data_IF_532710858943
#
_entry.id   IF_532710858943
#
_cell.length_a   1.000
_cell.length_b   1.000
_cell.length_c   1.000
_cell.angle_alpha   90.00
_cell.angle_beta   90.00
_cell.angle_gamma   90.00
#
_symmetry.space_group_name_H-M   'P 1'
#
loop_
_entity.id
_entity.type
_entity.pdbx_description
1 polymer ?
#
# COMPACT_ATOMS: atom_id res chain seq x y z
N UNK A 1 7.98 5.86 -19.50
CA UNK A 1 7.59 6.36 -18.67
C UNK A 1 7.47 7.87 -18.62
N UNK A 2 6.30 7.60 -18.53
CA UNK A 2 5.28 9.38 -19.28
C UNK A 2 4.86 10.13 -17.64
N UNK A 3 4.31 11.04 -17.49
CA UNK A 3 3.56 11.71 -16.40
C UNK A 3 3.75 11.01 -14.98
N UNK A 4 4.73 10.60 -14.59
CA UNK A 4 5.17 10.84 -12.88
C UNK A 4 5.03 11.89 -12.27
N UNK A 5 4.74 12.40 -11.24
CA UNK A 5 5.05 13.94 -10.73
C UNK A 5 5.38 13.26 -8.74
N UNK A 6 5.80 13.97 -8.19
CA UNK A 6 5.76 14.11 -6.99
C UNK A 6 4.35 14.18 -6.27
N UNK A 7 4.08 13.41 -4.66
CA UNK A 7 3.21 13.38 -4.52
C UNK A 7 3.64 14.60 -3.06
N UNK A 8 2.48 15.88 -3.13
CA UNK A 8 2.89 17.00 -2.14
C UNK A 8 1.28 17.37 -1.76
N UNK A 9 0.50 16.71 -2.38
CA UNK A 9 -0.82 17.18 -1.78
C UNK A 9 -1.89 15.30 -1.76
N UNK A 10 -2.98 15.20 -1.51
CA UNK A 10 -4.10 14.63 -0.90
C UNK A 10 -4.32 13.87 -2.98
N UNK A 11 -4.43 15.32 -3.84
CA UNK A 11 -5.19 14.87 -4.86
C UNK A 11 -3.89 14.28 -5.54
N UNK A 12 -2.47 14.79 -5.12
CA UNK A 12 -1.60 13.56 -6.18
C UNK A 12 -1.39 12.14 -5.96
N UNK A 13 -1.82 12.13 -4.81
CA UNK A 13 -2.09 11.05 -3.75
C UNK A 13 -2.97 9.60 -4.36
N UNK A 14 -4.33 10.36 -4.28
CA UNK A 14 -5.70 9.94 -4.83
C UNK A 14 -5.17 9.45 -6.37
N UNK A 15 -4.54 10.50 -7.19
CA UNK A 15 -3.80 10.00 -9.01
C UNK A 15 -3.00 8.90 -8.60
N UNK A 16 -2.01 8.73 -7.96
CA UNK A 16 -1.43 7.91 -8.10
C UNK A 16 -2.05 6.68 -7.44
N UNK A 17 -2.70 6.61 -6.45
CA UNK A 17 -3.57 5.15 -5.89
C UNK A 17 -4.38 5.01 -7.49
N UNK A 18 -5.08 5.47 -8.39
CA UNK A 18 -5.78 5.47 -9.27
C UNK A 18 -4.68 4.55 -10.19
N UNK A 19 -3.81 5.26 -10.22
CA UNK A 19 -2.54 4.93 -11.53
C UNK A 19 -2.24 2.90 -10.84
N UNK A 20 -1.96 3.35 -9.91
CA UNK A 20 -1.46 2.04 -9.62
C UNK A 20 -2.40 0.97 -9.34
N UNK A 21 -3.72 0.74 -9.27
CA UNK A 21 -4.51 0.13 -8.79
C UNK A 21 -4.52 -0.86 -10.32
N UNK A 22 -4.87 0.06 -11.66
CA UNK A 22 -4.86 -0.46 -12.79
C UNK A 22 -3.30 -1.86 -13.18
N UNK A 23 -2.60 -1.84 -12.70
CA UNK A 23 -1.23 -2.83 -12.40
C UNK A 23 -1.68 -3.56 -11.65
N UNK A 24 -3.08 -4.13 -10.45
CA UNK A 24 -3.79 -5.21 -10.46
C UNK A 24 -4.51 -6.18 -10.98
N UNK A 25 -5.56 -5.56 -12.00
CA UNK A 25 -6.05 -5.98 -12.95
C UNK A 25 -5.27 -6.74 -13.95
N UNK A 26 -4.45 -5.91 -14.87
CA UNK A 26 -2.99 -6.02 -15.76
C UNK A 26 -2.06 -5.91 -15.02
N UNK A 27 -1.28 -7.22 -14.34
CA UNK A 27 -0.10 -7.10 -13.93
C UNK A 27 1.00 -6.84 -14.90
N UNK A 28 1.98 -6.01 -14.81
CA UNK A 28 2.83 -5.81 -15.75
C UNK A 28 3.69 -6.47 -16.19
N UNK A 29 4.28 -6.92 -17.37
CA UNK A 29 5.82 -7.97 -17.10
C UNK A 29 6.82 -7.29 -16.58
N UNK A 30 7.83 -8.12 -16.06
CA UNK A 30 8.93 -8.13 -15.44
C UNK A 30 9.79 -7.22 -16.14
N UNK A 31 10.32 -5.98 -15.81
CA UNK A 31 11.67 -5.18 -16.51
C UNK A 31 10.94 -4.73 -17.91
N UNK A 32 9.43 -4.71 -17.69
CA UNK A 32 8.92 -3.73 -18.57
C UNK A 32 8.76 -2.51 -18.66
N UNK A 33 8.35 -1.62 -19.25
CA UNK A 33 8.60 0.18 -18.62
C UNK A 33 7.31 0.33 -18.11
N UNK A 34 5.96 -0.47 -17.97
CA UNK A 34 5.21 -0.62 -16.95
C UNK A 34 5.05 -1.14 -15.74
N UNK A 35 6.38 -1.86 -15.60
CA UNK A 35 6.77 -2.66 -14.20
C UNK A 35 7.55 -1.40 -13.83
N UNK A 36 8.51 -0.96 -14.30
CA UNK A 36 9.61 0.30 -13.80
C UNK A 36 8.48 1.37 -13.53
N UNK A 37 7.58 1.53 -14.33
CA UNK A 37 6.56 2.80 -13.67
C UNK A 37 5.77 2.04 -12.80
N UNK A 38 5.09 1.08 -12.17
CA UNK A 38 4.37 0.39 -11.47
C UNK A 38 5.56 0.56 -9.63
N UNK A 39 7.04 0.38 -9.99
CA UNK A 39 7.90 0.26 -8.70
C UNK A 39 8.14 1.61 -8.67
N UNK A 40 7.89 2.53 -9.10
CA UNK A 40 7.92 4.38 -9.20
C UNK A 40 7.06 4.73 -8.13
N UNK A 41 5.88 3.77 -8.76
CA UNK A 41 4.87 4.71 -8.18
C UNK A 41 4.65 4.38 -6.36
N UNK A 42 4.87 2.67 -6.38
CA UNK A 42 4.17 2.59 -5.34
C UNK A 42 5.78 2.84 -4.15
N UNK A 43 6.99 3.08 -4.78
CA UNK A 43 7.71 3.70 -4.00
C UNK A 43 7.16 5.29 -3.55
N UNK A 44 6.56 5.74 -4.30
CA UNK A 44 6.02 7.48 -3.80
C UNK A 44 5.08 7.32 -3.05
N UNK A 45 4.11 6.14 -3.12
CA UNK A 45 2.71 6.32 -2.52
C UNK A 45 3.84 5.77 -0.92
N UNK A 46 4.16 4.96 -0.51
CA UNK A 46 5.20 4.66 0.60
C UNK A 46 5.51 6.03 1.05
N UNK A 47 6.51 6.81 0.38
CA UNK A 47 6.87 7.91 0.69
C UNK A 47 6.00 9.00 1.33
N UNK A 48 5.22 8.92 0.80
CA UNK A 48 3.64 9.76 0.83
C UNK A 48 2.87 9.16 2.54
N UNK A 49 2.76 8.16 2.59
CA UNK A 49 1.80 8.27 3.61
C UNK A 49 2.76 7.60 4.52
N UNK A 50 4.43 7.19 4.57
CA UNK A 50 5.05 7.69 5.85
C UNK A 50 5.27 8.47 6.30
N UNK A 51 5.11 9.73 5.73
CA UNK A 51 4.75 11.29 5.71
C UNK A 51 3.37 11.48 6.66
N UNK A 52 2.58 11.20 6.05
CA UNK A 52 1.36 11.75 6.34
C UNK A 52 0.06 10.80 7.15
N UNK A 53 0.62 9.63 7.23
CA UNK A 53 -0.02 8.84 7.96
C UNK A 53 0.72 8.15 8.55
N UNK A 54 1.23 8.68 9.92
CA UNK A 54 1.93 7.96 10.87
C UNK A 54 1.31 6.66 11.35
N UNK A 55 1.74 5.17 11.16
CA UNK A 55 1.73 4.24 11.97
C UNK A 55 1.56 4.85 13.51
N UNK A 56 0.69 5.21 14.32
CA UNK A 56 0.24 5.01 15.42
C UNK A 56 0.42 3.71 15.45
N UNK A 57 1.54 3.20 16.47
CA UNK A 57 1.82 2.04 16.69
C UNK A 57 0.15 1.16 17.36
N UNK A 58 -0.70 0.53 16.67
CA UNK A 58 -1.55 0.18 17.38
C UNK A 58 -1.39 -0.28 19.20
N UNK A 59 -1.79 0.27 19.44
CA UNK A 59 -1.85 -0.21 21.07
C UNK A 59 -1.82 -2.16 20.52
N UNK A 60 -0.88 -2.66 21.68
CA UNK A 60 -0.95 -4.47 20.66
C UNK A 60 -2.46 -4.61 21.29
N UNK A 61 -3.46 -5.34 20.20
CA UNK A 61 -4.90 -5.40 20.06
C UNK A 61 -4.20 -6.60 21.39
N UNK A 62 -5.07 -6.78 22.46
CA UNK A 62 -5.22 -7.85 23.50
C UNK A 62 -5.24 -8.90 23.13
N UNK A 63 -4.60 -9.99 22.49
CA UNK A 63 -4.67 -11.25 21.69
C UNK A 63 -4.95 -12.41 22.91
N UNK A 64 -5.96 -11.64 23.61
CA UNK A 64 -6.60 -12.67 24.79
C UNK A 64 -7.94 -12.98 24.85
N UNK A 65 -8.53 -13.62 24.61
CA UNK A 65 -9.52 -14.36 24.03
C UNK A 65 -9.38 -15.89 23.06
N UNK A 66 -8.86 -16.30 23.43
CA UNK A 66 -9.14 -17.92 22.75
C UNK A 66 -9.91 -18.71 24.22
N UNK A 67 -10.88 -18.26 23.97
CA UNK A 67 -12.57 -18.59 24.82
C UNK A 67 -12.37 -20.52 24.26
N UNK A 68 -11.83 -21.42 25.21
CA UNK A 68 -12.26 -22.74 25.40
C UNK A 68 -12.62 -23.93 24.46
N UNK A 69 -11.30 -24.23 24.49
CA UNK A 69 -11.29 -25.75 23.40
C UNK A 69 -11.73 -26.40 24.91
N UNK A 70 -13.26 -26.85 24.59
CA UNK A 70 -13.92 -27.76 25.41
C UNK A 70 -13.25 -29.33 25.64
N UNK A 71 -12.08 -29.24 26.62
CA UNK A 71 -11.64 -30.95 26.96
C UNK A 71 -12.58 -31.71 27.46
N UNK A 72 -12.80 -32.69 26.52
CA UNK A 72 -14.19 -33.75 26.54
C UNK A 72 -12.53 -35.01 26.98
N UNK A 73 -12.92 -34.79 28.69
CA UNK A 73 -13.01 -36.11 29.25
C UNK A 73 -13.04 -36.10 30.95
#
# INVERSE_FOLDING_TARGET
MENIRPLKTEADYDWAIAEITRYFENEPEVGSLDGDRFDVLATLVEAYENKHYLIEASDPVDGAHSAGFRDTL
#
